data_IF_737515828745
#
_entry.id   IF_737515828745
#
_cell.length_a   1.000
_cell.length_b   1.000
_cell.length_c   1.000
_cell.angle_alpha   90.00
_cell.angle_beta   90.00
_cell.angle_gamma   90.00
#
_symmetry.space_group_name_H-M   'P 1'
#
loop_
_entity.id
_entity.type
_entity.pdbx_description
1 polymer ?
#
# COMPACT_ATOMS: atom_id res chain seq x y z
N UNK A 1 16.82 -19.17 -0.78
CA UNK A 1 16.37 -17.39 -0.76
C UNK A 1 14.96 -17.43 -1.97
N UNK A 2 14.63 -18.11 -2.79
CA UNK A 2 13.98 -17.44 -4.01
C UNK A 2 12.73 -17.69 -3.13
N UNK A 3 12.25 -18.64 -2.58
CA UNK A 3 10.97 -19.43 -1.74
C UNK A 3 10.65 -18.37 -0.22
N UNK A 4 11.30 -17.60 -0.03
CA UNK A 4 10.72 -16.44 1.10
C UNK A 4 10.43 -15.49 0.18
N UNK A 5 10.99 -15.20 -0.24
CA UNK A 5 10.96 -14.14 -1.96
C UNK A 5 9.56 -14.32 -2.17
N UNK A 6 9.13 -15.65 -3.18
CA UNK A 6 7.83 -15.79 -3.61
C UNK A 6 6.73 -15.56 -2.28
N UNK A 7 7.11 -16.17 -0.97
CA UNK A 7 5.98 -15.82 -0.20
C UNK A 7 5.80 -14.39 0.38
N UNK A 8 6.99 -14.07 0.68
CA UNK A 8 6.68 -11.92 1.07
C UNK A 8 5.91 -11.30 0.05
N UNK A 9 6.31 -12.08 -1.21
CA UNK A 9 5.34 -11.23 -2.13
C UNK A 9 3.99 -11.31 -2.10
N UNK A 10 3.31 -12.55 -2.03
CA UNK A 10 2.06 -13.04 -1.64
C UNK A 10 1.67 -12.48 -0.55
N UNK A 11 2.45 -12.39 0.58
CA UNK A 11 1.71 -11.44 1.81
C UNK A 11 1.64 -10.00 1.37
N UNK A 12 2.64 -9.13 0.83
CA UNK A 12 2.64 -8.07 0.31
C UNK A 12 1.31 -7.53 -0.39
N UNK A 13 1.21 -8.37 -1.30
CA UNK A 13 -0.16 -8.20 -2.27
C UNK A 13 -1.69 -8.41 -1.37
N UNK A 14 -1.66 -9.35 -0.44
CA UNK A 14 -3.01 -10.23 -0.12
C UNK A 14 -3.07 -9.33 1.43
N UNK A 15 -2.30 -8.94 2.29
CA UNK A 15 -2.63 -7.92 3.13
C UNK A 15 -3.52 -6.55 2.99
N UNK A 16 -2.96 -6.15 1.69
CA UNK A 16 -3.61 -4.59 1.96
C UNK A 16 -5.04 -5.10 1.55
N UNK A 17 -5.17 -5.84 0.13
CA UNK A 17 -6.40 -6.56 -0.20
C UNK A 17 -7.83 -6.61 0.79
N UNK A 18 -7.22 -7.68 1.92
CA UNK A 18 -7.97 -8.02 2.97
C UNK A 18 -8.35 -7.16 3.88
N UNK A 19 -7.12 -6.38 3.88
CA UNK A 19 -7.54 -4.78 5.09
C UNK A 19 -8.48 -4.18 4.33
N UNK A 20 -8.44 -3.47 3.17
CA UNK A 20 -9.27 -2.78 2.39
C UNK A 20 -10.59 -3.74 2.38
N UNK A 21 -10.66 -4.91 2.11
CA UNK A 21 -12.34 -5.81 1.98
C UNK A 21 -12.92 -5.86 3.65
N UNK A 22 -11.91 -5.95 4.45
CA UNK A 22 -12.39 -5.98 5.84
C UNK A 22 -13.16 -5.17 6.41
N UNK A 23 -12.62 -3.80 6.19
CA UNK A 23 -12.95 -2.58 6.59
C UNK A 23 -13.80 -2.09 5.81
N UNK A 24 -14.20 -2.35 4.25
CA UNK A 24 -15.16 -2.42 3.83
C UNK A 24 -17.10 -3.00 4.26
N UNK A 25 -16.48 -4.16 4.93
CA UNK A 25 -17.39 -4.57 5.93
C UNK A 25 -17.72 -4.06 6.96
N UNK A 26 -16.70 -3.68 7.81
CA UNK A 26 -17.23 -3.14 8.60
C UNK A 26 -18.03 -1.34 8.80
N UNK A 27 -17.26 -1.20 8.31
CA UNK A 27 -18.08 0.45 7.30
C UNK A 27 -19.76 -0.30 6.90
N UNK A 28 -20.06 -0.70 6.14
CA UNK A 28 -21.12 -1.62 6.14
C UNK A 28 -21.90 -1.56 7.29
N UNK A 29 -21.32 -2.01 8.42
CA UNK A 29 -21.89 -2.96 9.35
C UNK A 29 -22.04 -1.73 10.26
N UNK A 30 -21.30 -0.36 10.36
CA UNK A 30 -21.65 0.63 10.70
C UNK A 30 -22.52 1.92 10.11
N UNK A 31 -23.16 1.60 9.16
CA UNK A 31 -23.88 2.29 8.39
C UNK A 31 -23.08 3.68 7.68
N UNK A 32 -21.56 3.53 7.90
CA UNK A 32 -20.58 4.53 6.87
C UNK A 32 -20.83 4.60 5.66
N UNK A 33 -21.10 3.81 5.02
CA UNK A 33 -21.03 3.56 3.84
C UNK A 33 -22.11 2.17 3.33
N UNK A 34 -23.19 2.90 2.32
CA UNK A 34 -24.50 2.38 1.94
C UNK A 34 -23.39 0.81 0.91
N UNK A 35 -24.08 -0.01 1.12
CA UNK A 35 -23.94 -1.40 0.47
C UNK A 35 -24.08 -1.77 -1.15
N UNK A 36 -23.12 -1.48 -1.52
CA UNK A 36 -22.87 -1.49 -3.59
C UNK A 36 -21.45 -1.82 -3.98
N UNK A 37 -21.48 -2.12 -5.26
CA UNK A 37 -20.10 -2.56 -5.43
C UNK A 37 -19.00 -1.01 -6.10
N UNK A 38 -18.18 -1.31 -5.56
CA UNK A 38 -17.45 -0.05 -5.08
C UNK A 38 -16.54 0.48 -6.58
N UNK A 39 -16.53 -0.51 -7.56
CA UNK A 39 -15.92 -0.59 -8.45
C UNK A 39 -16.91 -0.27 -9.50
N UNK A 40 -18.03 -0.90 -9.52
CA UNK A 40 -19.04 -0.63 -10.78
C UNK A 40 -20.10 0.56 -10.34
N UNK A 41 -20.22 0.92 -8.97
CA UNK A 41 -21.27 1.92 -8.77
C UNK A 41 -20.76 3.17 -8.75
N UNK A 42 -19.17 3.24 -8.32
CA UNK A 42 -18.88 4.28 -8.01
C UNK A 42 -19.41 5.14 -6.59
N UNK A 43 -19.76 4.31 -5.48
CA UNK A 43 -20.47 4.95 -4.61
C UNK A 43 -19.44 5.16 -3.32
N UNK A 44 -18.31 4.45 -3.11
CA UNK A 44 -17.68 4.43 -2.23
C UNK A 44 -16.10 4.68 -3.13
N UNK A 45 -14.78 5.36 -1.84
CA UNK A 45 -13.60 4.89 -2.52
C UNK A 45 -12.61 4.20 -1.61
N UNK A 46 -11.77 3.55 -1.70
CA UNK A 46 -11.11 2.90 -0.39
C UNK A 46 -10.71 3.76 0.97
N UNK A 47 -10.09 5.16 0.22
CA UNK A 47 -10.01 6.31 1.42
C UNK A 47 -11.15 6.44 2.14
N UNK A 48 -12.81 6.20 1.43
CA UNK A 48 -13.80 6.45 2.30
C UNK A 48 -14.19 5.58 3.83
N UNK A 49 -14.03 4.44 3.03
CA UNK A 49 -14.20 2.87 3.58
C UNK A 49 -13.00 3.47 5.36
N UNK A 50 -12.01 3.33 5.03
CA UNK A 50 -11.02 3.33 6.01
C UNK A 50 -10.65 5.08 6.74
N UNK A 51 -12.49 5.76 6.56
CA UNK A 51 -12.41 7.21 7.20
C UNK A 51 -12.24 7.50 8.44
N UNK A 52 -13.82 6.72 9.02
CA UNK A 52 -14.24 6.92 10.00
C UNK A 52 -13.74 6.22 11.51
N UNK A 53 -13.71 6.19 12.76
CA UNK A 53 -13.55 5.43 13.86
C UNK A 53 -15.08 4.54 13.95
N UNK A 54 -14.50 3.51 14.51
CA UNK A 54 -13.07 2.78 14.73
C UNK A 54 -12.57 2.12 13.42
N UNK A 55 -12.91 2.12 12.15
CA UNK A 55 -12.77 1.36 10.80
C UNK A 55 -11.37 1.98 10.70
N UNK A 56 -11.63 3.34 10.69
CA UNK A 56 -9.51 3.84 10.89
C UNK A 56 -9.24 3.37 11.39
N UNK A 57 -8.86 2.90 12.97
CA UNK A 57 -7.64 2.51 13.25
C UNK A 57 -7.26 1.07 12.83
N UNK A 58 -8.17 0.21 12.83
CA UNK A 58 -8.20 -0.78 12.01
C UNK A 58 -7.24 -0.91 10.81
N UNK A 59 -7.67 -0.25 9.95
CA UNK A 59 -7.52 0.22 8.75
C UNK A 59 -5.75 0.65 8.59
N UNK A 60 -5.59 1.76 9.28
CA UNK A 60 -4.07 2.02 9.56
C UNK A 60 -3.20 0.87 10.09
N UNK A 61 -3.52 0.35 11.06
CA UNK A 61 -2.70 -1.00 11.87
C UNK A 61 -1.98 -2.03 10.82
N UNK A 62 -3.46 -2.14 10.09
CA UNK A 62 -3.18 -3.13 8.95
C UNK A 62 -2.27 -2.86 8.04
N UNK A 63 -2.27 -1.62 7.47
CA UNK A 63 -1.72 -0.95 6.30
C UNK A 63 -0.51 -0.57 6.82
N UNK A 64 -0.14 -0.44 8.30
CA UNK A 64 1.35 0.21 8.66
C UNK A 64 1.92 -1.05 8.50
N UNK A 65 1.68 -2.69 8.74
CA UNK A 65 2.08 -4.05 8.72
C UNK A 65 2.13 -3.99 7.40
N UNK A 66 1.53 -3.50 6.28
CA UNK A 66 1.94 -3.90 4.92
C UNK A 66 3.12 -3.32 4.49
N UNK A 67 2.84 -2.10 5.17
CA UNK A 67 4.41 -1.24 4.64
C UNK A 67 5.86 -1.77 5.14
N UNK A 68 5.46 -2.92 5.99
CA UNK A 68 6.56 -3.40 7.03
C UNK A 68 7.12 -4.23 6.00
N UNK A 69 6.04 -5.47 5.50
CA UNK A 69 6.08 -6.41 4.81
C UNK A 69 6.59 -6.05 2.76
N UNK A 70 6.10 -4.90 2.44
CA UNK A 70 6.47 -4.73 1.46
C UNK A 70 8.00 -3.76 1.50
N UNK A 71 8.45 -3.29 2.51
CA UNK A 71 9.79 -2.96 3.25
C UNK A 71 10.45 -4.00 2.86
N UNK A 72 10.30 -5.46 3.38
CA UNK A 72 11.18 -6.47 3.60
C UNK A 72 11.30 -7.14 2.02
N UNK A 73 9.91 -7.41 1.54
CA UNK A 73 9.83 -7.02 -0.03
C UNK A 73 10.94 -6.53 -1.33
N UNK A 74 11.23 -5.48 -0.81
CA UNK A 74 12.23 -4.32 -1.59
C UNK A 74 13.25 -5.02 -1.06
N UNK A 75 13.61 -4.83 0.56
CA UNK A 75 15.05 -5.33 0.16
C UNK A 75 15.84 -6.55 -0.14
N UNK A 76 14.74 -7.94 0.34
CA UNK A 76 15.30 -8.88 -0.20
C UNK A 76 15.43 -9.26 -1.65
N UNK A 77 14.15 -8.73 -2.30
CA UNK A 77 14.42 -8.44 -3.93
C UNK A 77 16.04 -7.74 -4.24
N UNK A 78 16.46 -7.00 -3.38
CA UNK A 78 17.89 -5.91 -3.32
C UNK A 78 19.16 -6.77 -2.59
N UNK A 79 18.96 -7.36 -2.11
CA UNK A 79 20.20 -8.63 -1.78
C UNK A 79 20.24 -9.94 -2.71
N UNK A 80 18.85 -10.30 -3.17
CA UNK A 80 19.21 -11.43 -4.69
C UNK A 80 20.15 -11.10 -5.54
N UNK A 81 19.74 -9.64 -5.73
CA UNK A 81 20.26 -9.29 -6.97
C UNK A 81 21.84 -9.12 -7.00
N UNK A 82 21.92 -8.16 -5.30
CA UNK A 82 23.29 -8.00 -5.38
C UNK A 82 24.18 -8.88 -5.42
N UNK A 83 23.75 -10.25 -5.10
CA UNK A 83 24.92 -10.98 -5.11
C UNK A 83 25.46 -11.41 -6.63
N UNK A 84 25.03 -11.38 -7.72
CA UNK A 84 25.02 -11.83 -8.73
C UNK A 84 25.37 -10.00 -9.87
N UNK A 85 26.03 -9.47 -9.31
CA UNK A 85 26.57 -8.25 -9.93
C UNK A 85 25.79 -6.94 -9.37
N UNK A 86 25.77 -5.90 -8.65
CA UNK A 86 25.04 -5.02 -7.97
C UNK A 86 25.13 -3.90 -9.17
N UNK A 87 24.33 -3.78 -10.18
CA UNK A 87 24.65 -3.04 -11.39
C UNK A 87 23.96 -1.46 -10.52
N UNK A 88 23.88 -0.74 -10.80
CA UNK A 88 23.44 0.77 -10.63
C UNK A 88 22.27 0.97 -10.58
N UNK A 89 21.17 0.35 -11.56
CA UNK A 89 19.89 -0.01 -11.97
C UNK A 89 19.24 -0.76 -10.44
N UNK A 90 19.77 -1.70 -10.06
CA UNK A 90 19.15 -2.21 -8.79
C UNK A 90 19.31 -1.54 -7.72
N UNK A 91 19.91 -0.77 -7.37
CA UNK A 91 20.21 0.69 -6.32
C UNK A 91 19.18 1.52 -6.63
N UNK A 92 19.27 1.50 -7.58
CA UNK A 92 17.99 3.01 -8.00
C UNK A 92 16.32 1.63 -7.92
N UNK A 93 16.47 0.81 -8.13
CA UNK A 93 14.69 0.04 -8.27
C UNK A 93 14.58 0.31 -6.48
N UNK A 94 15.53 -0.13 -5.93
CA UNK A 94 15.85 0.00 -4.39
C UNK A 94 15.20 1.33 -3.65
N UNK A 95 15.74 1.99 -4.48
CA UNK A 95 15.64 3.38 -3.52
C UNK A 95 14.53 3.92 -4.28
N UNK A 96 13.56 3.77 -5.19
CA UNK A 96 12.80 3.81 -5.83
C UNK A 96 11.54 3.27 -4.66
N UNK A 97 11.73 2.16 -4.21
CA UNK A 97 10.65 1.53 -3.75
C UNK A 97 10.82 1.80 -2.51
N UNK A 98 11.91 2.15 -1.69
CA UNK A 98 11.86 2.79 -0.30
C UNK A 98 11.00 4.00 -0.57
N UNK A 99 11.15 5.24 -1.45
CA UNK A 99 10.72 5.95 -1.66
C UNK A 99 9.35 6.10 -1.95
N UNK A 100 8.71 5.43 -2.55
CA UNK A 100 6.78 4.36 -3.17
C UNK A 100 6.38 4.15 -1.40
N UNK A 101 7.11 3.78 -0.65
CA UNK A 101 6.63 3.09 0.82
C UNK A 101 6.85 4.36 1.97
N UNK A 102 7.55 5.31 1.54
CA UNK A 102 7.56 6.62 2.13
C UNK A 102 6.35 7.16 2.09
N UNK A 103 5.50 7.78 0.73
CA UNK A 103 4.57 8.05 0.09
C UNK A 103 2.95 7.55 0.06
N UNK A 104 3.05 6.16 0.67
CA UNK A 104 2.33 5.37 1.06
C UNK A 104 2.05 5.70 2.53
N UNK A 105 2.96 5.65 3.25
CA UNK A 105 2.90 5.95 4.99
C UNK A 105 2.07 7.01 5.00
N UNK A 106 2.48 8.30 4.25
CA UNK A 106 1.85 9.24 4.30
C UNK A 106 0.65 9.37 3.74
N UNK A 107 0.32 8.40 2.65
CA UNK A 107 -1.16 8.37 2.35
C UNK A 107 -1.76 7.91 3.55
N UNK A 108 -1.10 6.63 4.77
CA UNK A 108 -1.82 6.05 5.65
C UNK A 108 -2.12 6.99 6.82
N UNK A 109 -1.02 7.97 6.96
CA UNK A 109 -1.14 8.92 8.36
C UNK A 109 -1.99 10.15 7.72
N UNK A 110 -2.37 10.47 6.65
CA UNK A 110 -3.23 11.54 6.00
C UNK A 110 -4.43 10.94 6.11
N UNK A 111 -4.39 9.57 6.22
CA UNK A 111 -5.78 9.09 5.83
C UNK A 111 -6.91 9.64 7.25
N UNK A 112 -7.28 11.03 6.90
CA UNK A 112 -8.44 11.37 7.52
C UNK A 112 -9.71 12.65 7.36
N UNK A 113 -10.72 13.30 7.78
CA UNK A 113 -11.40 14.32 7.17
C UNK A 113 -10.46 15.66 6.62
N UNK A 114 -11.25 16.34 6.31
CA UNK A 114 -11.12 17.51 5.73
C UNK A 114 -10.26 17.82 4.69
N UNK A 115 -10.29 19.30 4.02
CA UNK A 115 -9.53 19.33 2.34
C UNK A 115 -8.49 19.26 2.73
N UNK A 116 -7.53 19.62 3.67
CA UNK A 116 -6.13 19.48 3.71
C UNK A 116 -5.36 18.12 3.90
N UNK A 117 -6.05 17.20 4.33
CA UNK A 117 -6.09 15.66 3.86
C UNK A 117 -6.31 15.06 2.67
N UNK A 118 -7.47 15.74 1.98
CA UNK A 118 -7.26 15.25 0.96
C UNK A 118 -6.60 15.36 -0.20
N UNK A 119 -6.27 16.50 -0.27
CA UNK A 119 -4.97 17.00 -0.71
C UNK A 119 -3.33 15.84 -0.68
N UNK A 120 -2.78 15.53 0.51
CA UNK A 120 -1.89 14.95 0.81
C UNK A 120 -2.55 13.07 0.42
N UNK A 121 -3.59 12.88 0.75
CA UNK A 121 -4.04 11.63 0.60
C UNK A 121 -3.86 11.35 -1.13
N UNK A 122 -3.97 12.15 -2.05
CA UNK A 122 -4.42 12.01 -3.25
C UNK A 122 -2.77 11.80 -3.45
N UNK A 123 -1.80 12.84 -3.73
CA UNK A 123 -0.50 13.12 -4.00
C UNK A 123 0.21 11.77 -3.40
N UNK A 124 -0.16 11.38 -2.07
CA UNK A 124 0.46 9.95 -1.34
C UNK A 124 0.51 8.78 -2.43
N UNK A 125 -0.66 8.57 -2.32
CA UNK A 125 -1.45 6.97 -3.24
C UNK A 125 -0.98 7.32 -4.81
N UNK A 126 -0.97 8.49 -5.47
CA UNK A 126 -0.44 8.59 -6.96
C UNK A 126 1.45 8.23 -6.69
N UNK A 127 2.07 8.53 -6.31
CA UNK A 127 3.34 8.57 -6.29
C UNK A 127 3.98 7.40 -5.55
N UNK A 128 3.06 6.79 -4.59
CA UNK A 128 3.25 5.33 -4.27
C UNK A 128 3.17 4.78 -5.68
N UNK A 129 1.88 4.77 -6.28
CA UNK A 129 1.86 3.42 -7.40
C UNK A 129 2.79 3.70 -8.79
N UNK A 130 2.79 5.26 -8.85
CA UNK A 130 4.28 5.71 -9.96
C UNK A 130 5.32 5.11 -9.74
N UNK A 131 6.08 4.88 -8.12
CA UNK A 131 7.54 4.75 -7.86
C UNK A 131 7.13 3.26 -7.95
N UNK A 132 6.23 2.62 -7.60
CA UNK A 132 6.23 0.85 -7.43
C UNK A 132 6.17 0.14 -8.67
N UNK A 133 5.47 0.95 -9.64
CA UNK A 133 5.02 0.49 -11.19
C UNK A 133 6.95 0.60 -11.46
N UNK A 134 6.95 1.58 -11.85
CA UNK A 134 8.46 2.02 -12.28
C UNK A 134 9.33 1.36 -11.46
N UNK A 135 9.53 0.79 -9.90
CA UNK A 135 10.40 -0.14 -9.18
C UNK A 135 10.34 -1.70 -9.98
N UNK A 136 8.37 -2.26 -9.95
CA UNK A 136 8.47 -3.18 -10.93
C UNK A 136 8.75 -3.71 -12.20
N UNK A 137 8.85 -2.45 -12.79
CA UNK A 137 9.83 -2.41 -14.24
C UNK A 137 11.04 -2.64 -14.28
N UNK A 138 11.72 -2.08 -13.52
CA UNK A 138 13.07 -1.93 -13.53
C UNK A 138 13.80 -3.25 -13.02
N UNK A 139 13.10 -4.15 -11.97
CA UNK A 139 13.14 -5.26 -11.54
C UNK A 139 13.17 -6.49 -12.75
N UNK A 140 12.05 -6.66 -13.34
CA UNK A 140 11.65 -7.10 -14.56
C UNK A 140 12.37 -7.23 -15.84
#
# INVERSE_FOLDING_TARGET
MKKKIRFISILAFTIPILTVLMSYFFSIKLDYVSFCIPHIDGCTSISQVGRYPPVNYFFKTFMFISIFIIFLYWRFNYLLVSENNASFLYKLTFLLGIFSIIFFSLYIIFLGEGDYYRFFRRIGIFIYIFFTVISELLLS
#
